data_IF_579700971833
#
_entry.id   IF_579700971833
#
_cell.length_a   1.000
_cell.length_b   1.000
_cell.length_c   1.000
_cell.angle_alpha   90.00
_cell.angle_beta   90.00
_cell.angle_gamma   90.00
#
_symmetry.space_group_name_H-M   'P 1'
#
loop_
_entity.id
_entity.type
_entity.pdbx_description
1 polymer ?
#
# COMPACT_ATOMS: atom_id res chain seq x y z
N UNK A 1 -4.85 -27.85 33.08
CA UNK A 1 -5.16 -26.43 33.21
C UNK A 1 -4.95 -25.73 31.78
N UNK A 2 -4.13 -25.88 31.08
CA UNK A 2 -3.70 -25.21 29.61
C UNK A 2 -5.21 -25.44 28.89
N UNK A 3 -5.41 -26.87 28.62
CA UNK A 3 -6.73 -27.01 27.42
C UNK A 3 -8.05 -26.32 27.86
N UNK A 4 -8.32 -26.11 29.23
CA UNK A 4 -9.53 -25.54 29.56
C UNK A 4 -9.70 -23.76 29.23
N UNK A 5 -8.66 -23.48 29.29
CA UNK A 5 -8.37 -22.30 29.10
C UNK A 5 -8.18 -21.97 27.45
N UNK A 6 -7.99 -22.66 26.70
CA UNK A 6 -8.25 -22.72 25.15
C UNK A 6 -9.51 -22.75 24.89
N UNK A 7 -10.58 -23.44 25.51
CA UNK A 7 -11.83 -23.53 25.35
C UNK A 7 -12.79 -22.09 25.42
N UNK A 8 -12.59 -21.64 26.67
CA UNK A 8 -12.68 -20.94 27.04
C UNK A 8 -12.78 -18.85 26.35
N UNK A 9 -11.70 -19.17 25.68
CA UNK A 9 -10.87 -18.12 24.87
C UNK A 9 -11.82 -18.05 23.58
N UNK A 10 -11.44 -19.58 22.80
CA UNK A 10 -12.78 -19.89 21.64
C UNK A 10 -14.01 -19.14 21.86
N UNK A 11 -14.71 -19.58 23.16
CA UNK A 11 -15.70 -19.01 23.37
C UNK A 11 -16.32 -17.65 23.44
N UNK A 12 -15.35 -16.90 23.82
CA UNK A 12 -15.54 -15.42 23.99
C UNK A 12 -14.82 -14.64 22.97
N UNK A 13 -13.82 -15.22 22.24
CA UNK A 13 -13.49 -14.36 20.39
C UNK A 13 -14.67 -14.80 19.57
N UNK A 14 -14.70 -16.10 19.64
CA UNK A 14 -16.22 -15.72 18.60
C UNK A 14 -17.79 -15.34 19.25
N UNK A 15 -17.71 -15.41 20.30
CA UNK A 15 -19.27 -14.78 20.55
C UNK A 15 -18.62 -13.01 20.37
N UNK A 16 -18.06 -12.66 20.96
CA UNK A 16 -17.01 -11.38 20.53
C UNK A 16 -17.22 -10.74 19.07
N UNK A 17 -16.86 -11.62 18.07
CA UNK A 17 -16.82 -11.05 16.99
C UNK A 17 -17.73 -11.62 16.24
N UNK A 18 -19.23 -12.03 16.81
CA UNK A 18 -20.43 -12.55 16.59
C UNK A 18 -21.71 -11.01 16.76
N UNK A 19 -20.79 -10.50 18.24
CA UNK A 19 -21.67 -9.61 18.58
C UNK A 19 -21.40 -8.28 17.78
N UNK A 20 -20.65 -8.13 17.47
CA UNK A 20 -20.44 -6.71 16.47
C UNK A 20 -20.86 -6.57 14.85
N UNK A 21 -22.14 -7.86 14.87
CA UNK A 21 -22.88 -8.38 13.74
C UNK A 21 -24.20 -7.84 13.74
N UNK A 22 -24.66 -6.81 13.17
CA UNK A 22 -26.39 -6.68 14.11
C UNK A 22 -27.44 -7.17 13.17
N UNK A 23 -27.04 -8.53 12.25
CA UNK A 23 -28.45 -9.13 11.33
C UNK A 23 -29.20 -10.22 11.97
N UNK A 24 -28.47 -11.48 12.74
CA UNK A 24 -29.48 -12.15 12.50
C UNK A 24 -29.26 -13.70 14.41
N UNK A 25 -29.59 -12.26 15.26
CA UNK A 25 -29.53 -12.65 16.73
C UNK A 25 -29.86 -14.17 16.91
N UNK A 26 -30.67 -14.61 16.88
CA UNK A 26 -31.43 -15.92 17.46
C UNK A 26 -30.58 -17.26 17.21
N UNK A 27 -31.03 -17.38 15.74
CA UNK A 27 -31.25 -18.75 15.15
C UNK A 27 -29.28 -19.08 15.61
N UNK A 28 -28.32 -18.01 15.19
CA UNK A 28 -26.86 -17.84 15.52
C UNK A 28 -26.47 -18.34 16.83
N UNK A 29 -27.24 -17.51 17.40
CA UNK A 29 -26.46 -18.05 19.34
C UNK A 29 -27.02 -19.46 19.78
N UNK A 30 -28.42 -19.93 19.12
CA UNK A 30 -28.49 -21.18 19.11
C UNK A 30 -27.51 -22.28 18.37
N UNK A 31 -27.34 -22.45 17.18
CA UNK A 31 -26.69 -22.86 16.92
C UNK A 31 -24.93 -23.35 17.24
N UNK A 32 -24.46 -21.89 17.91
CA UNK A 32 -23.07 -21.61 18.22
C UNK A 32 -23.17 -22.15 19.69
N UNK A 33 -24.50 -21.92 20.28
CA UNK A 33 -24.57 -22.56 21.13
C UNK A 33 -24.41 -23.78 21.52
N UNK A 34 -24.88 -24.59 20.75
CA UNK A 34 -24.82 -25.83 20.76
C UNK A 34 -23.50 -26.76 19.99
N UNK A 35 -22.86 -25.79 19.20
CA UNK A 35 -21.13 -26.21 18.84
C UNK A 35 -20.61 -26.12 20.14
N UNK A 36 -20.84 -25.05 21.00
CA UNK A 36 -19.89 -24.94 22.16
C UNK A 36 -20.08 -25.89 23.74
N UNK A 37 -21.88 -26.65 23.74
CA UNK A 37 -21.79 -27.44 23.90
C UNK A 37 -20.90 -28.34 23.91
N UNK A 38 -21.53 -28.84 22.63
CA UNK A 38 -20.52 -29.98 21.98
C UNK A 38 -18.92 -30.03 22.36
N UNK A 39 -18.28 -28.75 22.09
CA UNK A 39 -17.14 -28.86 22.56
C UNK A 39 -16.78 -28.75 24.08
N UNK A 40 -17.84 -28.25 25.16
CA UNK A 40 -17.73 -28.60 26.57
C UNK A 40 -17.66 -29.83 26.78
N UNK A 41 -18.78 -30.80 26.50
CA UNK A 41 -18.84 -32.17 26.59
C UNK A 41 -17.35 -33.15 26.10
N UNK A 42 -16.62 -32.44 25.12
CA UNK A 42 -15.24 -33.44 24.27
C UNK A 42 -14.53 -33.54 24.97
N UNK A 43 -14.30 -31.66 25.68
CA UNK A 43 -13.12 -31.60 26.28
C UNK A 43 -12.86 -31.88 27.94
N UNK A 44 -14.21 -32.31 28.23
CA UNK A 44 -14.31 -32.83 29.64
C UNK A 44 -13.56 -34.42 29.95
N UNK A 45 -13.22 -35.36 29.15
CA UNK A 45 -12.92 -36.57 28.98
C UNK A 45 -11.13 -36.77 29.10
N UNK A 46 -10.56 -36.51 30.27
CA UNK A 46 -9.37 -36.50 30.28
C UNK A 46 -8.50 -37.75 29.41
N UNK A 47 -7.35 -37.21 28.43
CA UNK A 47 -6.55 -38.71 27.72
C UNK A 47 -5.37 -38.74 28.40
N UNK A 48 -5.15 -39.49 28.53
CA UNK A 48 -3.49 -39.76 29.29
C UNK A 48 -2.65 -39.24 28.30
N UNK A 49 -1.73 -38.90 28.88
CA UNK A 49 -0.01 -38.73 28.09
C UNK A 49 0.25 -39.54 27.65
N UNK A 50 0.98 -39.50 26.33
CA UNK A 50 2.22 -40.14 25.92
C UNK A 50 2.99 -39.00 25.57
N UNK A 51 4.18 -39.40 26.24
CA UNK A 51 5.31 -38.50 26.15
C UNK A 51 6.32 -39.28 24.83
N UNK A 52 7.09 -38.73 24.07
CA UNK A 52 8.20 -38.69 23.19
C UNK A 52 8.53 -37.08 22.77
N UNK A 53 9.83 -36.05 23.64
CA UNK A 53 11.06 -36.35 22.94
C UNK A 53 11.17 -35.43 21.81
N UNK A 54 12.11 -34.93 21.48
CA UNK A 54 13.15 -34.20 21.05
C UNK A 54 13.54 -33.29 21.43
N UNK A 55 14.91 -32.20 21.82
CA UNK A 55 15.09 -31.37 22.32
C UNK A 55 16.44 -31.33 21.19
N UNK A 56 16.55 -30.22 20.31
CA UNK A 56 18.00 -29.98 19.47
C UNK A 56 18.30 -28.58 19.68
N UNK A 57 19.60 -28.01 20.37
CA UNK A 57 20.22 -27.06 20.64
C UNK A 57 20.95 -26.77 19.22
N UNK A 58 21.16 -25.49 18.71
CA UNK A 58 21.69 -24.47 18.15
C UNK A 58 21.77 -23.19 18.17
N UNK A 59 23.19 -22.82 17.47
CA UNK A 59 23.45 -21.13 17.94
C UNK A 59 23.71 -20.01 17.20
N UNK A 60 23.43 -18.95 18.23
CA UNK A 60 24.09 -17.54 17.88
C UNK A 60 24.61 -17.14 16.50
N UNK A 61 24.13 -16.16 15.98
CA UNK A 61 24.34 -14.49 15.30
C UNK A 61 24.11 -13.82 15.63
N UNK A 62 24.00 -12.57 16.06
CA UNK A 62 24.02 -11.13 16.27
C UNK A 62 23.66 -10.54 15.04
N UNK A 63 22.58 -9.86 15.07
CA UNK A 63 22.72 -8.69 14.30
C UNK A 63 21.28 -7.84 14.95
N UNK A 64 21.75 -6.31 15.06
CA UNK A 64 21.10 -5.73 15.59
C UNK A 64 20.07 -4.97 15.21
N UNK A 65 18.20 -5.30 15.62
CA UNK A 65 17.76 -4.32 15.24
C UNK A 65 16.35 -4.68 16.89
N UNK A 66 16.40 -3.41 17.83
CA UNK A 66 15.57 -4.12 18.71
C UNK A 66 14.34 -3.49 18.29
N UNK A 67 13.30 -4.58 18.32
CA UNK A 67 12.28 -4.34 18.55
C UNK A 67 11.96 -5.58 20.25
N UNK A 68 11.51 -4.84 21.46
CA UNK A 68 11.81 -5.40 22.58
C UNK A 68 11.81 -7.25 22.34
N UNK A 69 12.50 -7.82 22.82
CA UNK A 69 12.80 -9.20 23.71
C UNK A 69 11.60 -9.12 23.99
N UNK A 70 10.24 -9.49 24.08
CA UNK A 70 9.16 -9.99 25.03
C UNK A 70 9.72 -10.65 25.58
N UNK A 71 10.25 -11.02 26.70
CA UNK A 71 10.34 -12.03 27.95
C UNK A 71 8.85 -12.35 28.07
N UNK A 72 8.48 -13.26 28.28
CA UNK A 72 6.91 -13.91 28.61
C UNK A 72 6.79 -12.91 30.09
N UNK A 73 6.80 -11.71 30.13
CA UNK A 73 5.67 -11.47 31.16
C UNK A 73 4.11 -12.03 30.97
N UNK A 74 3.96 -12.44 32.12
CA UNK A 74 2.81 -13.54 32.44
C UNK A 74 1.48 -13.09 31.86
N UNK A 75 1.64 -11.78 31.75
CA UNK A 75 0.67 -11.01 31.43
C UNK A 75 0.71 -10.91 29.69
N UNK A 76 1.68 -10.54 28.93
CA UNK A 76 1.57 -10.29 27.66
C UNK A 76 1.21 -11.68 26.40
N UNK A 77 1.71 -12.60 26.89
CA UNK A 77 1.17 -13.91 26.41
C UNK A 77 -0.56 -14.09 26.51
N UNK A 78 -0.64 -13.74 27.88
CA UNK A 78 -2.53 -13.84 27.89
C UNK A 78 -3.10 -12.95 26.43
N UNK A 79 -2.95 -11.57 26.79
CA UNK A 79 -3.38 -10.97 25.17
C UNK A 79 -3.00 -11.64 24.02
N UNK A 80 -1.85 -12.22 23.85
CA UNK A 80 -1.53 -12.45 22.37
C UNK A 80 -2.73 -13.63 22.20
N UNK A 81 -3.05 -14.53 23.15
CA UNK A 81 -3.71 -15.48 23.17
C UNK A 81 -5.39 -14.87 22.61
N UNK A 82 -5.44 -13.87 23.37
CA UNK A 82 -7.18 -13.25 22.53
C UNK A 82 -7.63 -12.87 21.74
N UNK A 83 -5.90 -12.06 21.13
CA UNK A 83 -6.13 -11.87 19.43
C UNK A 83 -6.09 -12.43 18.56
N UNK A 84 -6.07 -13.55 18.64
CA UNK A 84 -6.25 -14.67 17.31
C UNK A 84 -6.84 -15.35 16.97
N UNK A 85 -6.95 -15.48 15.69
CA UNK A 85 -8.39 -16.01 14.73
C UNK A 85 -8.64 -17.10 15.08
N UNK A 86 -9.90 -17.07 15.42
CA UNK A 86 -10.18 -18.71 15.89
C UNK A 86 -10.51 -19.67 15.09
N UNK A 87 -9.89 -19.54 13.62
CA UNK A 87 -9.61 -20.75 12.83
C UNK A 87 -8.61 -20.91 13.42
N UNK A 88 -7.36 -20.15 13.53
CA UNK A 88 -6.14 -20.47 13.29
C UNK A 88 -5.65 -21.06 15.00
N UNK A 89 -6.75 -20.75 15.85
CA UNK A 89 -6.76 -21.56 17.20
C UNK A 89 -6.92 -23.25 17.02
N UNK A 90 -8.26 -23.13 15.86
CA UNK A 90 -8.71 -24.49 15.93
C UNK A 90 -7.73 -25.32 15.01
N UNK A 91 -6.82 -25.08 13.95
CA UNK A 91 -5.85 -25.43 13.89
C UNK A 91 -4.24 -25.92 14.33
N UNK A 92 -4.18 -25.06 15.27
CA UNK A 92 -3.19 -24.84 16.30
C UNK A 92 -3.53 -25.81 17.33
N UNK A 93 -4.65 -25.84 17.49
CA UNK A 93 -5.00 -27.25 18.32
C UNK A 93 -5.26 -28.40 17.96
N UNK A 94 -5.06 -28.87 16.69
CA UNK A 94 -5.12 -29.78 15.59
C UNK A 94 -6.83 -30.04 15.56
N UNK A 95 -7.92 -29.72 15.62
CA UNK A 95 -8.70 -29.77 15.63
C UNK A 95 -9.41 -29.46 14.23
N UNK A 96 -9.21 -30.13 13.50
CA UNK A 96 -9.40 -29.81 11.91
C UNK A 96 -11.09 -30.01 11.32
N UNK A 97 -11.54 -31.10 12.34
CA UNK A 97 -12.90 -31.14 12.52
C UNK A 97 -13.93 -29.44 13.11
N UNK A 98 -13.15 -28.71 14.02
CA UNK A 98 -13.82 -27.47 14.57
C UNK A 98 -13.44 -26.10 13.41
N UNK A 99 -12.19 -26.20 12.76
CA UNK A 99 -11.77 -25.56 11.81
C UNK A 99 -12.33 -25.54 10.66
N UNK A 100 -12.89 -26.76 9.96
CA UNK A 100 -13.87 -27.41 8.85
C UNK A 100 -15.21 -26.93 8.86
N UNK A 101 -15.33 -26.90 10.27
CA UNK A 101 -17.05 -26.79 10.51
C UNK A 101 -17.03 -24.90 10.57
N UNK A 102 -16.11 -24.15 11.30
CA UNK A 102 -15.85 -22.62 11.23
C UNK A 102 -16.06 -22.36 9.89
N UNK A 103 -15.31 -22.86 8.77
CA UNK A 103 -15.02 -22.19 7.52
C UNK A 103 -16.36 -22.65 6.87
N UNK A 104 -17.03 -23.93 6.70
CA UNK A 104 -18.02 -24.11 5.96
C UNK A 104 -19.08 -23.64 6.62
N UNK A 105 -19.63 -23.33 7.83
CA UNK A 105 -20.45 -22.76 8.54
C UNK A 105 -20.46 -21.24 7.99
N UNK A 106 -19.59 -20.41 8.27
CA UNK A 106 -19.52 -19.04 8.04
C UNK A 106 -19.78 -19.14 6.45
N UNK A 107 -19.23 -19.79 5.32
CA UNK A 107 -19.39 -19.77 4.18
C UNK A 107 -20.81 -19.65 3.86
N UNK A 108 -21.53 -20.27 4.40
CA UNK A 108 -23.08 -20.22 4.07
C UNK A 108 -24.18 -19.25 4.36
N UNK A 109 -23.22 -18.34 5.08
CA UNK A 109 -23.61 -16.78 5.09
C UNK A 109 -23.46 -16.08 4.74
N UNK A 110 -24.10 -15.23 4.22
CA UNK A 110 -23.96 -13.92 2.90
C UNK A 110 -22.69 -12.78 3.52
N UNK A 111 -21.73 -13.53 4.18
CA UNK A 111 -20.74 -12.37 4.44
C UNK A 111 -19.24 -12.41 3.65
N UNK A 112 -18.99 -10.88 3.51
CA UNK A 112 -17.90 -10.43 2.69
C UNK A 112 -16.28 -10.84 2.13
N UNK A 113 -16.09 -12.40 3.45
CA UNK A 113 -15.11 -12.29 3.63
C UNK A 113 -15.32 -14.04 4.18
N UNK A 114 -13.91 -14.91 3.54
CA UNK A 114 -14.41 -16.18 4.01
C UNK A 114 -13.45 -16.38 5.77
N UNK A 115 -13.99 -17.22 6.47
CA UNK A 115 -13.33 -17.19 7.64
C UNK A 115 -11.86 -17.37 7.96
N UNK A 116 -11.25 -17.81 7.00
CA UNK A 116 -9.43 -17.94 6.82
C UNK A 116 -8.71 -16.81 6.66
N UNK A 117 -9.77 -15.39 6.11
CA UNK A 117 -9.33 -14.34 6.06
C UNK A 117 -9.53 -13.17 7.29
N UNK A 118 -9.84 -13.95 8.36
CA UNK A 118 -10.46 -13.13 9.06
C UNK A 118 -9.27 -12.57 10.05
N UNK A 119 -8.98 -11.16 10.31
CA UNK A 119 -8.08 -10.87 10.77
C UNK A 119 -7.88 -10.43 12.01
N UNK A 120 -6.80 -10.27 13.37
CA UNK A 120 -7.16 -10.12 14.75
C UNK A 120 -7.63 -8.85 15.07
N UNK A 121 -7.95 -8.62 15.90
CA UNK A 121 -8.52 -7.05 16.13
C UNK A 121 -7.20 -6.20 16.80
N UNK A 122 -6.40 -6.52 17.88
CA UNK A 122 -5.47 -5.76 17.55
C UNK A 122 -4.38 -5.89 16.34
N UNK A 123 -3.91 -6.96 16.38
CA UNK A 123 -2.67 -6.77 15.10
C UNK A 123 -3.22 -6.91 13.56
N UNK A 124 -4.36 -6.76 13.43
CA UNK A 124 -4.81 -7.00 11.82
C UNK A 124 -4.42 -8.51 11.10
N UNK A 125 -3.83 -9.16 11.76
CA UNK A 125 -3.35 -10.54 11.20
C UNK A 125 -4.14 -11.52 11.13
N UNK A 126 -3.96 -12.20 10.12
CA UNK A 126 -4.62 -13.22 9.63
C UNK A 126 -4.22 -14.66 10.15
N UNK A 127 -4.63 -15.92 9.75
CA UNK A 127 -4.52 -17.43 10.67
C UNK A 127 -2.96 -17.39 9.28
N UNK A 128 -2.53 -17.10 8.51
CA UNK A 128 -1.36 -17.22 8.19
C UNK A 128 -0.58 -16.47 8.32
N UNK A 129 -0.85 -15.30 9.01
CA UNK A 129 0.36 -14.30 9.72
C UNK A 129 0.68 -15.09 10.47
N UNK A 130 -0.15 -15.65 11.74
CA UNK A 130 0.28 -16.21 12.59
C UNK A 130 0.89 -18.02 12.77
N UNK A 131 0.80 -18.32 11.22
CA UNK A 131 0.89 -19.81 11.25
C UNK A 131 3.18 -19.36 10.52
N UNK A 132 2.99 -18.12 10.15
CA UNK A 132 4.22 -17.65 9.45
C UNK A 132 5.31 -17.37 10.57
N UNK A 133 4.38 -16.59 11.37
CA UNK A 133 5.10 -15.71 12.32
C UNK A 133 5.79 -17.24 13.83
N UNK A 134 4.77 -18.56 13.76
CA UNK A 134 5.54 -19.04 14.47
C UNK A 134 6.16 -19.98 14.09
N UNK A 135 6.35 -20.14 12.85
CA UNK A 135 7.22 -21.73 12.32
C UNK A 135 6.36 -22.69 12.11
N UNK A 136 4.86 -22.55 12.10
CA UNK A 136 4.02 -23.57 11.40
C UNK A 136 4.18 -23.97 10.23
N UNK A 137 4.89 -24.59 9.70
CA UNK A 137 4.92 -25.46 8.34
C UNK A 137 3.69 -26.33 7.99
N UNK A 138 3.51 -26.96 9.13
CA UNK A 138 2.53 -27.97 8.96
C UNK A 138 1.39 -27.22 8.33
N UNK A 139 0.98 -25.92 9.28
CA UNK A 139 -0.12 -25.25 9.08
C UNK A 139 -0.16 -24.42 7.96
N UNK A 140 0.69 -23.78 7.16
CA UNK A 140 1.00 -23.25 5.97
C UNK A 140 0.53 -24.09 4.91
N UNK A 141 1.11 -25.26 5.22
CA UNK A 141 1.22 -26.09 3.77
C UNK A 141 -0.75 -26.30 3.31
N UNK A 142 -0.91 -26.64 5.06
CA UNK A 142 -2.43 -27.07 5.00
C UNK A 142 -3.36 -26.16 4.87
N UNK A 143 -3.03 -25.02 4.86
CA UNK A 143 -3.74 -23.65 4.22
C UNK A 143 -3.85 -23.69 2.88
N UNK A 144 -2.41 -23.53 1.97
CA UNK A 144 -1.84 -23.25 0.94
C UNK A 144 -2.44 -24.76 -0.07
N UNK A 145 -2.51 -25.82 -0.05
CA UNK A 145 -2.74 -27.49 -0.25
C UNK A 145 -4.34 -27.48 -0.06
N UNK A 146 -5.03 -27.59 1.14
CA UNK A 146 -5.95 -27.83 1.32
C UNK A 146 -7.44 -27.21 0.25
N UNK A 147 -8.40 -28.11 -0.64
CA UNK A 147 -9.47 -27.31 -1.35
C UNK A 147 -10.41 -26.02 -0.39
N UNK A 148 -10.89 -26.66 0.99
CA UNK A 148 -11.49 -26.10 1.69
C UNK A 148 -10.96 -24.39 1.80
N UNK A 149 -9.74 -24.49 2.30
CA UNK A 149 -9.35 -23.40 2.41
C UNK A 149 -8.60 -22.55 1.68
N UNK A 150 -7.68 -23.00 0.53
CA UNK A 150 -6.78 -22.75 -0.35
C UNK A 150 -7.60 -22.01 -1.73
N UNK A 151 -8.45 -22.42 -1.86
CA UNK A 151 -9.88 -21.69 -3.09
C UNK A 151 -10.15 -20.47 -1.84
N UNK A 152 -9.64 -19.85 -1.06
CA UNK A 152 -10.72 -18.39 -0.59
C UNK A 152 -9.39 -17.74 0.71
N UNK A 153 -8.64 -18.44 0.59
CA UNK A 153 -7.06 -17.85 1.33
C UNK A 153 -6.84 -16.64 0.03
N UNK A 154 -6.59 -15.45 1.10
CA UNK A 154 -5.82 -14.36 0.37
C UNK A 154 -4.69 -14.16 0.97
N UNK A 155 -3.30 -15.16 0.43
CA UNK A 155 -2.12 -14.61 1.34
C UNK A 155 -1.42 -13.62 0.62
N UNK A 156 -2.09 -12.31 0.20
CA UNK A 156 -1.03 -11.12 0.24
C UNK A 156 -1.58 -9.73 0.96
N UNK A 157 -2.83 -10.41 1.94
CA UNK A 157 -3.19 -9.50 2.94
C UNK A 157 -2.07 -9.01 3.83
N UNK A 158 -1.92 -7.43 4.05
CA UNK A 158 -1.01 -7.07 4.65
C UNK A 158 -1.78 -6.67 6.54
N UNK A 159 -1.01 -6.70 7.04
CA UNK A 159 -1.50 -6.29 8.97
C UNK A 159 -1.23 -5.18 9.10
N UNK A 160 -1.33 -4.71 10.31
CA UNK A 160 -2.02 -3.39 10.98
C UNK A 160 -0.36 -2.87 10.76
N UNK A 161 0.94 -3.34 10.35
CA UNK A 161 2.26 -2.65 10.62
C UNK A 161 2.59 -2.79 8.60
N UNK A 162 1.35 -3.09 7.41
CA UNK A 162 1.91 -3.34 6.29
C UNK A 162 2.40 -4.37 5.98
N UNK A 163 2.61 -5.40 6.53
CA UNK A 163 3.65 -6.81 6.22
C UNK A 163 2.64 -7.93 5.94
N UNK A 164 3.07 -8.83 5.14
CA UNK A 164 2.55 -10.04 4.48
C UNK A 164 2.88 -11.18 5.17
N UNK A 165 2.47 -11.93 4.92
CA UNK A 165 3.02 -13.08 5.92
C UNK A 165 4.15 -13.73 5.03
N UNK A 166 4.34 -13.60 3.20
CA UNK A 166 5.24 -13.56 2.78
C UNK A 166 6.38 -12.89 3.49
N UNK A 167 6.21 -11.35 3.89
CA UNK A 167 7.67 -10.58 4.14
C UNK A 167 7.75 -11.51 6.00
N UNK A 168 7.14 -11.77 6.37
CA UNK A 168 7.49 -12.67 7.96
C UNK A 168 8.52 -13.98 7.52
N UNK A 169 8.19 -14.38 6.99
CA UNK A 169 8.87 -15.78 6.25
C UNK A 169 10.58 -15.61 5.29
N UNK A 170 10.24 -13.98 5.05
CA UNK A 170 11.48 -13.50 4.67
C UNK A 170 12.34 -13.30 5.59
N UNK A 171 11.92 -12.25 6.29
CA UNK A 171 12.63 -11.46 7.67
C UNK A 171 12.91 -12.33 8.83
N UNK A 172 12.52 -13.29 8.94
CA UNK A 172 13.08 -14.45 9.60
C UNK A 172 13.93 -15.95 9.23
N UNK A 173 13.85 -15.33 7.93
CA UNK A 173 14.82 -16.67 7.16
C UNK A 173 14.23 -17.80 7.35
N UNK A 174 12.91 -18.02 6.87
CA UNK A 174 12.36 -19.41 7.09
C UNK A 174 12.44 -19.72 5.40
N UNK A 175 13.51 -20.41 5.09
CA UNK A 175 13.46 -20.33 3.77
C UNK A 175 12.17 -21.42 2.97
N UNK A 176 12.13 -22.55 3.86
CA UNK A 176 11.05 -23.46 3.62
C UNK A 176 9.38 -23.36 3.33
N UNK A 177 9.18 -22.08 4.42
CA UNK A 177 8.29 -21.81 4.27
C UNK A 177 7.89 -20.32 3.03
N UNK A 178 9.15 -19.65 2.67
CA UNK A 178 9.04 -19.23 1.81
C UNK A 178 8.45 -19.57 0.34
N UNK A 179 9.39 -20.74 0.35
CA UNK A 179 8.99 -21.60 -0.81
C UNK A 179 7.71 -22.19 -1.34
N UNK A 180 6.93 -22.30 0.08
CA UNK A 180 5.63 -22.92 -0.09
C UNK A 180 4.48 -22.02 -0.16
N UNK A 181 4.49 -20.71 0.17
CA UNK A 181 3.95 -19.44 -0.22
C UNK A 181 4.34 -19.04 -1.74
N UNK A 182 5.54 -19.69 -2.29
CA UNK A 182 5.28 -18.70 -3.49
C UNK A 182 5.46 -19.77 -4.68
N UNK A 183 4.85 -21.02 -4.06
CA UNK A 183 4.24 -22.49 -5.05
C UNK A 183 2.59 -21.59 -5.32
N UNK A 184 1.72 -20.33 -4.82
CA UNK A 184 1.17 -20.25 -5.21
C UNK A 184 0.73 -19.11 -6.03
N UNK A 185 0.47 -19.06 -6.78
CA UNK A 185 0.26 -18.22 -8.43
C UNK A 185 -0.13 -16.43 -7.86
N UNK A 186 -0.75 -16.75 -6.82
CA UNK A 186 -1.41 -15.76 -6.75
C UNK A 186 -0.48 -14.52 -5.73
N UNK A 187 0.21 -15.19 -4.77
CA UNK A 187 1.32 -14.92 -4.31
C UNK A 187 2.65 -14.65 -5.26
N UNK A 188 3.19 -15.35 -5.94
CA UNK A 188 3.95 -14.94 -7.11
C UNK A 188 3.72 -13.21 -7.99
N UNK A 189 2.06 -13.79 -8.47
CA UNK A 189 1.41 -12.63 -9.17
C UNK A 189 1.82 -11.22 -8.39
N UNK A 190 1.61 -11.25 -7.18
CA UNK A 190 1.82 -9.83 -6.57
C UNK A 190 2.84 -9.63 -6.16
N UNK A 191 4.08 -10.63 -5.89
CA UNK A 191 5.90 -10.28 -5.75
C UNK A 191 5.51 -10.04 -7.28
N UNK A 192 5.49 -9.84 -8.35
CA UNK A 192 5.80 -9.28 -9.95
C UNK A 192 5.59 -8.41 -10.07
N UNK A 193 4.17 -8.11 -9.14
CA UNK A 193 3.52 -7.12 -9.24
C UNK A 193 4.27 -5.42 -8.36
N UNK A 194 5.10 -6.11 -7.49
CA UNK A 194 5.65 -5.03 -6.40
C UNK A 194 7.36 -4.74 -6.96
N UNK A 195 7.70 -5.67 -7.83
CA UNK A 195 9.18 -5.45 -8.76
C UNK A 195 8.59 -4.75 -9.82
N UNK A 196 7.60 -4.73 -11.13
CA UNK A 196 6.73 -3.59 -11.39
C UNK A 196 6.51 -2.23 -10.57
N UNK A 197 5.80 -2.35 -9.96
CA UNK A 197 5.69 -1.08 -9.07
C UNK A 197 6.82 -0.49 -8.59
N UNK A 198 7.93 -0.97 -8.40
CA UNK A 198 9.00 -0.43 -8.17
C UNK A 198 10.08 0.17 -9.34
N UNK A 199 9.83 -0.80 -10.39
CA UNK A 199 10.54 -0.11 -11.84
C UNK A 199 9.99 1.04 -12.24
N UNK A 200 8.76 1.37 -11.98
CA UNK A 200 7.80 2.35 -12.61
C UNK A 200 8.25 3.82 -11.67
N UNK A 201 7.92 3.29 -10.35
CA UNK A 201 8.27 4.86 -9.54
C UNK A 201 10.10 4.92 -9.99
N UNK A 202 10.99 4.40 -9.99
CA UNK A 202 12.17 4.56 -10.49
C UNK A 202 12.20 5.35 -11.68
N UNK A 203 11.75 4.91 -12.64
CA UNK A 203 11.47 5.40 -13.70
C UNK A 203 11.02 6.86 -13.55
N UNK A 204 9.76 6.96 -12.79
CA UNK A 204 9.29 8.42 -12.25
C UNK A 204 10.41 9.64 -11.70
N UNK A 205 11.21 8.73 -10.55
CA UNK A 205 12.10 9.72 -9.97
C UNK A 205 13.01 9.98 -10.91
N UNK A 206 13.87 9.30 -11.95
CA UNK A 206 14.51 9.30 -12.79
C UNK A 206 14.14 10.57 -13.40
N UNK A 207 12.60 10.67 -13.99
CA UNK A 207 12.21 11.78 -14.81
C UNK A 207 12.54 13.43 -14.10
N UNK A 208 12.01 12.75 -12.83
CA UNK A 208 11.95 14.25 -11.59
C UNK A 208 13.78 14.71 -11.24
N UNK A 209 14.42 13.63 -11.49
CA UNK A 209 15.87 14.09 -11.35
C UNK A 209 15.98 14.74 -12.42
N UNK A 210 16.46 14.62 -13.78
CA UNK A 210 16.31 15.10 -14.72
C UNK A 210 16.04 16.63 -14.90
N UNK A 211 14.89 16.64 -14.78
CA UNK A 211 14.06 17.86 -14.49
C UNK A 211 14.35 19.19 -13.36
N UNK A 212 14.87 18.28 -12.17
CA UNK A 212 15.37 18.93 -11.09
C UNK A 212 16.69 19.70 -11.50
N UNK A 213 17.72 18.59 -12.32
CA UNK A 213 18.86 18.88 -12.32
C UNK A 213 19.00 20.39 -13.61
N UNK A 214 17.77 20.00 -14.16
CA UNK A 214 18.09 21.11 -15.57
C UNK A 214 17.64 22.25 -14.97
N UNK A 215 16.84 22.84 -14.10
CA UNK A 215 16.36 23.67 -13.24
C UNK A 215 17.28 24.43 -12.47
N UNK A 216 18.11 23.44 -11.58
CA UNK A 216 18.88 23.63 -10.94
C UNK A 216 20.41 24.00 -12.01
N UNK A 217 20.89 23.95 -13.00
CA UNK A 217 21.55 24.15 -13.90
C UNK A 217 21.64 25.81 -14.39
N UNK A 218 19.92 26.07 -14.91
CA UNK A 218 19.69 27.63 -15.65
C UNK A 218 19.16 27.93 -14.44
N UNK A 219 19.10 27.42 -13.05
CA UNK A 219 19.43 28.88 -11.90
C UNK A 219 20.80 28.94 -11.48
N UNK A 220 21.14 28.59 -11.32
CA UNK A 220 22.63 28.94 -11.28
C UNK A 220 23.45 29.45 -12.30
N UNK A 221 22.92 29.55 -13.08
CA UNK A 221 23.70 30.56 -14.36
C UNK A 221 23.04 31.70 -14.18
N UNK A 222 21.78 31.61 -13.75
CA UNK A 222 21.31 33.10 -13.47
C UNK A 222 21.55 33.93 -12.26
N UNK A 223 22.43 33.37 -11.15
CA UNK A 223 23.11 33.69 -10.37
C UNK A 223 24.03 34.42 -10.68
N UNK A 224 25.10 33.88 -12.09
CA UNK A 224 26.57 34.45 -13.10
C UNK A 224 26.14 35.64 -13.94
N UNK A 225 24.76 35.25 -14.76
CA UNK A 225 24.55 36.20 -15.39
C UNK A 225 22.77 36.60 -15.20
N UNK A 226 23.07 37.84 -14.08
CA UNK A 226 21.84 38.34 -13.79
C UNK A 226 21.34 39.19 -15.06
N UNK A 227 19.81 39.05 -14.73
CA UNK A 227 19.14 40.62 -16.01
C UNK A 227 19.76 41.63 -15.65
N UNK A 228 20.32 42.78 -17.12
CA UNK A 228 20.93 43.53 -17.24
C UNK A 228 22.22 44.05 -16.78
N UNK A 229 22.58 42.45 -16.75
CA UNK A 229 24.69 42.44 -16.21
C UNK A 229 24.68 43.13 -14.96
N UNK A 230 25.80 43.43 -14.93
CA UNK A 230 26.30 44.27 -13.42
C UNK A 230 26.68 45.50 -13.90
N UNK A 231 26.23 46.13 -12.60
CA UNK A 231 25.83 47.68 -12.71
C UNK A 231 26.96 48.33 -11.63
N UNK A 232 27.95 49.60 -11.96
CA UNK A 232 28.49 49.99 -11.10
C UNK A 232 27.91 50.38 -9.73
N UNK A 233 28.08 50.80 -8.91
CA UNK A 233 27.61 51.19 -7.03
C UNK A 233 28.22 52.75 -7.27
N UNK A 234 28.23 53.52 -7.16
CA UNK A 234 28.67 54.73 -6.83
C UNK A 234 28.61 54.77 -5.46
N UNK A 235 28.12 54.57 -5.11
CA UNK A 235 27.80 54.73 -3.15
C UNK A 235 29.05 53.29 -2.71
N UNK A 236 29.88 52.88 -3.18
CA UNK A 236 30.92 51.40 -3.14
C UNK A 236 31.66 51.81 -3.31
N UNK A 237 32.51 52.96 -3.46
CA UNK A 237 34.01 52.81 -3.30
C UNK A 237 34.84 51.91 -3.58
N UNK A 238 35.49 51.09 -4.42
CA UNK A 238 36.74 50.16 -4.08
C UNK A 238 37.95 50.47 -2.99
N UNK A 239 38.29 49.70 -2.11
CA UNK A 239 39.45 50.19 -1.45
C UNK A 239 40.86 49.66 -2.06
N UNK A 240 41.76 50.77 -1.83
CA UNK A 240 42.96 49.96 -2.86
C UNK A 240 42.96 49.85 -4.02
N UNK A 241 42.03 50.39 -4.89
CA UNK A 241 42.17 51.35 -6.36
C UNK A 241 42.26 52.62 -7.13
N UNK A 242 42.63 52.54 -8.29
CA UNK A 242 42.64 54.18 -8.48
C UNK A 242 41.02 54.86 -8.58
N UNK A 243 41.49 56.34 -7.90
CA UNK A 243 39.83 57.11 -7.90
C UNK A 243 39.28 57.04 -8.55
N UNK A 244 37.86 56.85 -8.31
CA UNK A 244 36.98 56.80 -9.20
C UNK A 244 36.54 55.10 -9.98
N UNK A 245 36.99 54.34 -9.02
CA UNK A 245 36.69 52.96 -8.88
C UNK A 245 35.51 52.25 -8.20
N UNK A 246 34.51 52.50 -8.69
CA UNK A 246 33.12 51.67 -8.26
C UNK A 246 33.04 50.06 -8.26
N UNK A 247 32.55 49.93 -6.93
CA UNK A 247 32.35 47.98 -7.09
C UNK A 247 30.96 47.98 -8.14
N UNK A 248 30.95 46.67 -9.24
CA UNK A 248 29.95 45.81 -9.94
C UNK A 248 29.08 45.38 -9.42
N UNK A 249 28.33 45.29 -9.27
CA UNK A 249 26.81 44.02 -8.73
C UNK A 249 26.19 44.65 -9.69
N UNK A 250 24.74 42.87 -9.23
CA UNK A 250 23.52 42.62 -10.01
C UNK A 250 22.90 44.16 -9.96
N UNK A 251 22.65 44.87 -11.16
CA UNK A 251 20.78 46.12 -11.11
C UNK A 251 19.70 45.73 -9.97
N UNK A 252 20.33 45.23 -8.60
CA UNK A 252 18.86 44.77 -7.80
C UNK A 252 18.42 46.09 -7.05
N UNK A 253 19.18 47.26 -6.48
CA UNK A 253 18.86 48.37 -5.96
C UNK A 253 18.08 49.30 -7.33
N UNK A 254 18.15 49.04 -8.48
CA UNK A 254 18.30 50.23 -9.69
C UNK A 254 16.62 49.60 -10.50
N UNK A 255 16.71 47.89 -10.12
CA UNK A 255 15.63 47.33 -10.96
C UNK A 255 14.39 46.78 -9.81
N UNK A 256 13.54 46.74 -9.31
CA UNK A 256 13.12 45.74 -8.48
C UNK A 256 12.68 44.54 -9.33
N UNK A 257 12.64 43.92 -10.40
CA UNK A 257 12.03 43.21 -11.13
C UNK A 257 13.32 42.25 -11.20
N UNK A 258 14.58 42.65 -11.06
CA UNK A 258 16.13 42.34 -10.57
C UNK A 258 16.18 41.53 -9.46
N UNK A 259 15.55 42.43 -8.49
CA UNK A 259 15.25 41.51 -7.22
C UNK A 259 14.78 40.62 -7.11
N UNK A 260 13.09 40.55 -7.49
CA UNK A 260 12.48 39.56 -7.97
C UNK A 260 12.60 38.22 -8.36
N UNK A 261 13.63 38.37 -9.46
CA UNK A 261 14.17 37.77 -10.60
C UNK A 261 15.35 36.63 -9.37
N UNK A 262 16.02 37.87 -8.17
CA UNK A 262 17.04 37.17 -7.84
C UNK A 262 16.68 36.52 -6.66
N UNK A 263 15.38 36.88 -6.01
CA UNK A 263 14.32 36.08 -5.23
C UNK A 263 14.03 34.60 -5.16
N UNK A 264 13.24 34.93 -6.86
CA UNK A 264 12.59 33.91 -7.11
C UNK A 264 13.65 32.53 -7.88
N UNK A 265 14.91 33.15 -8.15
CA UNK A 265 15.72 31.83 -8.75
C UNK A 265 16.88 31.56 -7.78
N UNK A 266 16.52 32.13 -6.96
CA UNK A 266 17.60 31.32 -5.76
C UNK A 266 16.42 30.12 -4.82
N UNK A 267 15.10 30.85 -4.81
CA UNK A 267 13.61 29.87 -4.02
C UNK A 267 14.10 28.74 -5.20
N UNK A 268 13.90 28.93 -6.47
CA UNK A 268 13.87 27.81 -7.83
C UNK A 268 14.71 26.77 -7.52
N UNK A 269 16.58 27.27 -7.51
CA UNK A 269 17.44 26.39 -7.28
C UNK A 269 17.66 25.51 -6.16
N UNK A 270 17.43 26.16 -4.52
CA UNK A 270 17.28 25.15 -3.22
C UNK A 270 16.21 24.46 -3.47
N UNK A 271 14.72 24.53 -4.07
CA UNK A 271 13.84 23.29 -4.20
C UNK A 271 14.00 22.10 -5.46
N UNK A 272 15.29 22.90 -6.30
CA UNK A 272 15.48 22.00 -7.50
C UNK A 272 16.41 21.07 -6.73
N UNK A 273 17.25 21.56 -6.08
CA UNK A 273 18.48 20.46 -5.09
C UNK A 273 18.07 19.80 -4.32
N UNK A 274 16.59 20.60 -3.33
CA UNK A 274 16.02 19.40 -2.73
C UNK A 274 15.51 18.53 -3.06
N UNK A 275 14.93 18.72 -4.82
CA UNK A 275 14.07 17.57 -4.90
C UNK A 275 15.26 16.53 -5.95
N UNK A 276 16.69 17.24 -5.76
CA UNK A 276 17.51 15.99 -6.61
C UNK A 276 18.25 15.09 -5.55
N UNK A 277 17.94 15.79 -4.23
CA UNK A 277 18.43 14.69 -2.43
C UNK A 277 16.93 13.95 -2.42
N UNK A 278 16.06 14.58 -2.21
CA UNK A 278 15.17 13.80 -1.86
C UNK A 278 14.46 12.19 -3.27
N UNK A 279 14.95 12.75 -4.49
CA UNK A 279 14.78 11.75 -5.04
C UNK A 279 16.27 11.12 -5.07
N UNK A 280 17.07 11.16 -5.06
CA UNK A 280 18.55 9.65 -4.66
C UNK A 280 18.04 9.60 -3.44
N UNK A 281 17.54 9.48 -2.27
CA UNK A 281 17.24 8.94 -1.28
C UNK A 281 15.71 7.92 -1.43
N UNK A 282 15.33 8.24 -1.82
CA UNK A 282 14.13 7.15 -2.80
C UNK A 282 14.58 5.99 -3.84
N UNK A 283 16.13 6.29 -4.40
CA UNK A 283 16.61 5.17 -5.43
C UNK A 283 17.42 4.55 -4.90
N UNK A 284 18.32 5.09 -4.04
CA UNK A 284 19.40 4.06 -3.05
C UNK A 284 18.59 2.95 -3.09
N UNK A 285 19.25 1.91 -3.16
CA UNK A 285 19.23 0.47 -2.88
C UNK A 285 19.50 -0.06 -1.50
N UNK A 286 18.68 -0.21 -0.45
CA UNK A 286 18.65 -0.27 0.91
C UNK A 286 18.81 -1.85 0.67
N UNK A 287 20.13 -2.53 1.36
CA UNK A 287 20.06 -4.15 1.30
C UNK A 287 19.02 -4.51 2.11
N UNK A 288 18.75 -5.76 1.95
CA UNK A 288 18.06 -6.57 3.14
C UNK A 288 16.85 -6.08 3.57
N UNK A 289 16.56 -5.26 2.76
CA UNK A 289 14.71 -4.93 2.70
C UNK A 289 13.56 -5.65 1.90
N UNK A 290 12.66 -6.23 2.64
CA UNK A 290 11.64 -6.83 1.51
C UNK A 290 11.05 -5.55 0.81
N UNK A 291 10.87 -6.19 -0.85
CA UNK A 291 10.53 -5.00 -1.94
C UNK A 291 9.25 -3.94 -1.40
N UNK A 292 7.97 -4.40 -0.47
CA UNK A 292 7.35 -3.95 -0.95
C UNK A 292 7.52 -2.53 0.16
N UNK A 293 8.22 -3.21 1.12
CA UNK A 293 8.72 -1.88 1.68
C UNK A 293 9.49 -0.83 0.96
N UNK A 294 10.20 -1.42 0.14
CA UNK A 294 11.14 -0.71 -0.91
C UNK A 294 10.09 0.32 -1.52
N UNK A 295 9.08 -0.46 -2.31
CA UNK A 295 7.88 0.24 -2.60
C UNK A 295 7.20 1.76 -1.93
N UNK A 296 6.82 1.17 -1.19
CA UNK A 296 6.09 2.23 -0.09
C UNK A 296 7.08 3.54 0.31
N UNK A 297 8.44 3.49 0.68
CA UNK A 297 9.42 4.16 0.65
C UNK A 297 9.63 4.90 -0.31
N UNK A 298 9.89 4.47 -1.65
CA UNK A 298 9.63 4.64 -3.04
C UNK A 298 9.15 5.87 -3.14
N UNK A 299 7.51 5.75 -2.99
CA UNK A 299 6.28 6.40 -3.46
C UNK A 299 6.25 6.97 -2.17
N UNK A 300 6.52 7.12 -1.39
CA UNK A 300 7.02 8.74 -0.37
C UNK A 300 7.64 9.34 -1.01
N UNK A 301 8.80 9.21 -0.85
CA UNK A 301 9.81 10.02 -1.21
C UNK A 301 9.73 10.71 -3.29
N UNK A 302 9.56 10.20 -3.94
CA UNK A 302 9.12 10.76 -4.83
C UNK A 302 7.55 11.56 -4.99
N UNK A 303 6.99 11.31 -3.78
CA UNK A 303 5.76 12.08 -3.46
C UNK A 303 6.22 13.58 -2.81
N UNK A 304 6.97 14.00 -2.23
CA UNK A 304 7.81 14.15 -1.96
C UNK A 304 8.92 15.60 -2.67
N UNK A 305 9.15 14.55 -3.46
CA UNK A 305 10.48 15.17 -4.77
C UNK A 305 9.51 16.13 -5.67
N UNK A 306 8.05 15.22 -5.92
CA UNK A 306 7.03 16.00 -7.02
C UNK A 306 6.80 16.93 -6.55
N UNK A 307 6.72 17.24 -4.79
CA UNK A 307 6.10 18.67 -4.86
C UNK A 307 7.24 19.50 -4.77
N UNK A 308 8.58 19.12 -3.79
CA UNK A 308 9.41 20.32 -4.32
C UNK A 308 9.66 20.60 -5.96
N UNK A 309 9.51 19.95 -6.91
CA UNK A 309 9.93 20.10 -8.17
C UNK A 309 8.79 21.20 -8.41
N UNK A 310 7.59 20.87 -8.35
CA UNK A 310 6.64 21.50 -8.67
C UNK A 310 6.31 23.22 -7.86
N UNK A 311 6.80 23.37 -6.65
CA UNK A 311 7.40 24.52 -5.99
C UNK A 311 8.79 24.88 -7.17
N UNK A 312 10.11 24.50 -7.13
CA UNK A 312 10.88 25.08 -8.27
C UNK A 312 10.33 25.62 -9.25
N UNK A 313 9.23 24.98 -10.08
CA UNK A 313 8.97 25.23 -11.25
C UNK A 313 8.15 26.67 -11.69
N UNK A 314 7.58 26.69 -10.18
CA UNK A 314 6.78 27.90 -10.10
C UNK A 314 7.64 28.84 -9.67
N UNK A 315 8.27 28.76 -9.40
CA UNK A 315 9.15 30.32 -8.58
C UNK A 315 10.43 29.76 -9.79
N UNK A 316 10.58 29.29 -10.74
CA UNK A 316 11.75 29.37 -12.17
C UNK A 316 10.44 30.63 -13.06
N UNK A 317 9.27 29.56 -13.65
CA UNK A 317 8.21 30.56 -14.06
C UNK A 317 8.26 32.28 -13.96
N UNK A 318 8.35 32.58 -12.03
CA UNK A 318 8.38 33.53 -11.91
C UNK A 318 9.87 34.51 -12.01
N UNK A 319 10.42 33.89 -11.96
CA UNK A 319 12.22 34.54 -12.40
C UNK A 319 12.40 35.05 -13.52
N UNK A 320 11.61 33.64 -14.29
CA UNK A 320 11.80 34.41 -16.03
C UNK A 320 10.96 35.08 -16.13
N UNK A 321 9.56 35.74 -15.90
CA UNK A 321 8.72 36.53 -15.95
C UNK A 321 9.35 38.09 -15.58
N UNK A 322 9.60 38.22 -13.84
CA UNK A 322 10.45 39.00 -13.29
C UNK A 322 12.01 39.24 -14.74
N UNK A 323 12.56 38.92 -15.04
CA UNK A 323 13.80 38.92 -15.73
C UNK A 323 13.20 39.75 -17.53
N UNK A 324 12.38 38.75 -17.85
CA UNK A 324 11.91 39.21 -18.92
C UNK A 324 11.43 40.59 -19.10
N UNK A 325 10.37 40.89 -17.85
CA UNK A 325 9.64 42.50 -17.70
C UNK A 325 10.70 43.30 -17.50
N UNK A 326 11.68 43.00 -16.88
CA UNK A 326 12.85 44.08 -16.50
C UNK A 326 13.90 44.62 -17.77
N UNK A 327 14.19 43.34 -18.73
CA UNK A 327 15.57 43.69 -19.76
C UNK A 327 14.38 44.21 -20.94
N UNK A 328 13.26 44.52 -20.90
CA UNK A 328 12.62 44.99 -22.20
C UNK A 328 12.27 46.41 -21.84
N UNK A 329 12.39 47.01 -23.07
CA UNK A 329 12.48 48.54 -23.11
C UNK A 329 10.66 49.22 -22.57
N UNK A 330 10.43 50.34 -22.23
CA UNK A 330 9.05 50.67 -21.88
C UNK A 330 8.04 51.03 -22.57
N UNK A 331 8.15 50.15 -23.64
CA UNK A 331 7.53 50.51 -25.25
C UNK A 331 5.82 49.52 -24.95
N UNK A 332 4.98 49.83 -25.10
CA UNK A 332 3.71 48.80 -25.10
C UNK A 332 3.64 47.59 -25.87
N UNK A 333 4.27 48.07 -26.91
CA UNK A 333 4.31 46.63 -28.27
C UNK A 333 4.88 45.54 -27.78
N UNK A 334 6.39 45.47 -27.29
CA UNK A 334 7.20 44.71 -26.41
C UNK A 334 6.84 43.87 -25.36
N UNK A 335 5.85 45.23 -24.09
CA UNK A 335 5.48 44.41 -23.08
C UNK A 335 3.66 43.45 -23.55
N UNK A 336 3.38 44.15 -24.55
CA UNK A 336 2.18 43.32 -24.69
C UNK A 336 2.44 41.92 -25.36
N UNK A 337 3.37 42.22 -26.36
CA UNK A 337 4.02 40.72 -26.68
C UNK A 337 4.50 39.81 -25.42
N UNK A 338 5.27 40.16 -24.71
CA UNK A 338 5.65 39.81 -23.60
C UNK A 338 4.48 39.49 -22.38
N UNK A 339 3.60 39.62 -22.20
CA UNK A 339 2.22 39.34 -21.38
C UNK A 339 1.41 38.31 -22.19
N UNK A 340 1.67 38.89 -23.21
CA UNK A 340 0.86 38.08 -24.76
C UNK A 340 1.54 36.31 -24.61
N UNK A 341 2.73 36.15 -24.54
CA UNK A 341 3.73 35.32 -24.81
C UNK A 341 3.68 33.83 -23.24
N UNK A 342 3.82 35.07 -22.57
CA UNK A 342 3.52 34.54 -20.97
C UNK A 342 2.38 33.70 -20.89
N UNK A 343 0.95 34.67 -21.22
CA UNK A 343 -0.34 33.87 -20.95
C UNK A 343 -0.67 32.67 -21.52
N UNK A 344 0.19 32.68 -22.79
CA UNK A 344 -0.03 31.66 -23.69
C UNK A 344 0.67 30.33 -23.52
N UNK A 345 1.86 30.62 -23.23
CA UNK A 345 2.59 29.56 -22.18
C UNK A 345 2.35 29.11 -20.85
N UNK A 346 2.01 30.02 -19.98
CA UNK A 346 1.72 29.74 -18.67
C UNK A 346 0.75 29.33 -17.99
N UNK A 347 -0.45 29.29 -18.80
CA UNK A 347 -1.87 29.08 -18.83
C UNK A 347 -2.10 27.63 -19.07
N UNK A 348 -1.25 26.41 -19.77
CA UNK A 348 -1.48 25.35 -19.71
C UNK A 348 0.04 24.85 -19.30
N UNK A 349 0.81 25.32 -18.82
CA UNK A 349 1.83 25.18 -17.62
C UNK A 349 1.52 24.82 -15.79
N UNK A 350 0.40 26.45 -15.75
CA UNK A 350 -0.60 26.06 -14.47
C UNK A 350 -1.63 24.89 -14.58
N UNK A 351 -1.73 24.89 -15.58
CA UNK A 351 -3.52 24.09 -15.79
C UNK A 351 -2.53 22.52 -15.41
N UNK A 352 -1.73 22.06 -15.79
CA UNK A 352 -1.07 20.73 -15.71
C UNK A 352 -0.86 20.81 -14.79
N UNK A 353 0.02 21.08 -14.42
CA UNK A 353 0.83 21.30 -12.94
C UNK A 353 -0.33 21.25 -11.85
N UNK A 354 -1.54 22.14 -11.82
CA UNK A 354 -2.33 21.26 -10.90
C UNK A 354 -3.18 20.15 -11.67
N UNK A 355 -3.04 19.75 -12.43
CA UNK A 355 -3.81 18.09 -12.66
C UNK A 355 -2.33 17.27 -12.05
N UNK A 356 -1.45 17.72 -12.24
CA UNK A 356 0.27 16.93 -11.50
C UNK A 356 -0.09 16.62 -9.65
N UNK A 357 -0.71 17.58 -9.26
CA UNK A 357 -0.84 18.37 -8.31
C UNK A 357 -2.37 17.03 -7.59
N UNK A 358 -3.28 17.29 -8.49
CA UNK A 358 -4.37 16.73 -7.77
C UNK A 358 -4.18 15.23 -8.03
N UNK A 359 -3.94 15.11 -9.05
CA UNK A 359 -3.11 13.80 -9.53
C UNK A 359 -2.21 12.91 -7.84
N UNK A 360 -1.17 13.89 -7.92
CA UNK A 360 -0.38 13.59 -6.47
C UNK A 360 -1.62 13.22 -4.91
N UNK A 361 -2.68 14.49 -4.98
CA UNK A 361 -3.03 14.20 -4.05
C UNK A 361 -4.00 13.08 -3.92
N UNK A 362 -5.01 13.01 -4.88
CA UNK A 362 -5.53 10.95 -4.96
C UNK A 362 -4.59 10.38 -4.69
N UNK A 363 -3.41 10.15 -5.36
CA UNK A 363 -2.72 9.65 -4.80
C UNK A 363 -1.73 8.70 -3.86
N UNK A 364 -2.34 9.83 -2.80
CA UNK A 364 -1.93 9.70 -1.37
C UNK A 364 -3.15 8.44 -0.99
N UNK A 365 -4.31 9.06 -0.96
CA UNK A 365 -5.29 8.76 -0.32
C UNK A 365 -5.66 7.16 -0.49
N UNK A 366 -5.28 6.72 -1.54
CA UNK A 366 -5.84 5.31 -2.59
C UNK A 366 -4.58 4.29 -1.26
N UNK A 367 -5.40 3.39 -0.70
CA UNK A 367 -4.78 2.07 -0.21
C UNK A 367 -4.42 1.24 -1.48
N UNK A 368 -3.38 0.19 -1.61
CA UNK A 368 -2.93 -0.32 -2.60
C UNK A 368 -4.17 -0.73 -3.05
N UNK A 369 -4.09 -0.98 -4.39
CA UNK A 369 -5.47 -1.68 -4.85
C UNK A 369 -5.79 -3.74 -4.67
N UNK A 370 -6.94 -3.56 -4.44
CA UNK A 370 -7.17 -4.99 -3.73
C UNK A 370 -6.71 -5.81 -5.09
N UNK A 371 -5.75 -6.85 -4.52
CA UNK A 371 -5.36 -7.74 -5.62
C UNK A 371 -6.74 -8.23 -6.63
N UNK A 372 -6.18 -8.27 -7.70
CA UNK A 372 -7.32 -8.19 -8.79
C UNK A 372 -8.34 -9.30 -8.70
N UNK A 373 -9.64 -9.31 -8.15
CA UNK A 373 -10.82 -10.19 -8.39
C UNK A 373 -10.52 -10.55 -9.52
N UNK A 374 -10.67 -11.20 -10.15
CA UNK A 374 -10.87 -12.55 -11.19
C UNK A 374 -12.55 -12.17 -11.52
N UNK A 375 -12.80 -11.97 -13.39
CA UNK A 375 -13.90 -11.37 -13.48
C UNK A 375 -15.21 -12.77 -13.08
N UNK A 376 -15.99 -12.22 -12.87
CA UNK A 376 -17.13 -13.49 -11.90
C UNK A 376 -17.50 -14.42 -13.42
N UNK A 377 -17.43 -15.64 -12.66
CA UNK A 377 -17.51 -17.02 -13.76
C UNK A 377 -18.52 -16.43 -14.39
N UNK A 378 -18.51 -16.97 -15.95
CA UNK A 378 -19.79 -17.02 -16.97
C UNK A 378 -21.09 -17.45 -16.52
N UNK A 379 -22.09 -17.14 -16.44
CA UNK A 379 -23.22 -17.63 -15.76
C UNK A 379 -23.77 -18.99 -16.37
N UNK A 380 -23.92 -19.67 -15.41
CA UNK A 380 -24.14 -21.48 -15.72
C UNK A 380 -25.17 -21.44 -16.84
N UNK A 381 -24.77 -22.67 -17.93
CA UNK A 381 -25.71 -22.65 -19.21
C UNK A 381 -27.07 -23.22 -18.59
N UNK A 382 -27.94 -22.68 -19.53
CA UNK A 382 -29.51 -22.61 -19.02
C UNK A 382 -29.37 -24.11 -18.92
N UNK A 383 -30.37 -24.73 -17.63
CA UNK A 383 -30.30 -26.15 -17.24
C UNK A 383 -31.29 -26.55 -18.47
N UNK A 384 -31.06 -27.08 -19.50
CA UNK A 384 -32.11 -27.76 -20.18
C UNK A 384 -33.71 -28.52 -19.83
N UNK A 385 -34.38 -27.70 -19.90
CA UNK A 385 -35.43 -28.68 -19.43
C UNK A 385 -35.81 -30.09 -19.88
N UNK A 386 -35.41 -31.50 -19.04
CA UNK A 386 -35.75 -32.38 -19.60
C UNK A 386 -37.32 -32.56 -19.22
N UNK A 387 -37.57 -32.69 -20.63
CA UNK A 387 -39.48 -32.68 -19.86
C UNK A 387 -40.03 -34.06 -19.55
N UNK A 388 -40.90 -33.77 -18.51
CA UNK A 388 -41.28 -34.81 -17.38
C UNK A 388 -41.99 -35.68 -19.11
N UNK A 389 -41.91 -36.88 -18.60
CA UNK A 389 -42.90 -37.76 -18.82
C UNK A 389 -44.38 -37.86 -18.52
N UNK A 390 -44.81 -37.37 -19.53
CA UNK A 390 -46.88 -37.04 -19.17
C UNK A 390 -46.83 -38.32 -19.54
N UNK A 391 -47.82 -39.27 -18.76
CA UNK A 391 -48.46 -40.49 -19.56
C UNK A 391 -49.59 -40.50 -19.89
N UNK A 392 -49.03 -41.53 -21.26
CA UNK A 392 -50.02 -41.67 -22.25
C UNK A 392 -51.89 -41.90 -22.08
N UNK A 393 -52.24 -41.08 -21.89
CA UNK A 393 -53.99 -41.53 -21.97
C UNK A 393 -54.78 -40.08 -21.57
N UNK A 394 -54.95 -38.69 -21.69
CA UNK A 394 -55.99 -38.10 -21.28
C UNK A 394 -56.67 -37.90 -22.98
N UNK A 395 -58.00 -37.84 -22.68
CA UNK A 395 -58.49 -37.66 -23.84
C UNK A 395 -59.50 -36.58 -23.63
N UNK A 396 -59.34 -35.75 -23.90
CA UNK A 396 -59.98 -33.95 -23.89
C UNK A 396 -60.31 -33.92 -25.47
N UNK A 397 -61.94 -34.07 -26.12
CA UNK A 397 -62.79 -34.07 -26.74
C UNK A 397 -63.06 -32.26 -26.40
N UNK A 398 -62.65 -31.46 -27.94
CA UNK A 398 -63.41 -30.14 -27.60
C UNK A 398 -63.02 -29.26 -28.82
N UNK A 399 -63.77 -29.49 -29.91
CA UNK A 399 -64.36 -29.04 -31.38
C UNK A 399 -63.93 -27.31 -31.16
N UNK A 400 -63.30 -26.56 -32.15
CA UNK A 400 -64.25 -25.90 -32.87
C UNK A 400 -63.54 -25.97 -34.45
N UNK A 401 -64.08 -25.93 -35.57
CA UNK A 401 -63.65 -25.74 -36.88
C UNK A 401 -63.22 -24.23 -36.95
N UNK A 402 -63.07 -23.90 -38.66
CA UNK A 402 -63.47 -22.33 -39.09
C UNK A 402 -61.59 -20.96 -38.70
N UNK A 403 -61.40 -20.83 -40.08
CA UNK A 403 -61.53 -20.51 -41.50
C UNK A 403 -60.02 -20.53 -41.96
N UNK A 404 -60.56 -20.89 -43.23
CA UNK A 404 -59.05 -20.65 -44.95
C UNK A 404 -59.45 -18.99 -44.87
N UNK A 405 -58.51 -18.39 -45.85
CA UNK A 405 -57.93 -18.89 -47.14
C UNK A 405 -56.29 -19.33 -47.33
#
# INVERSE_FOLDING_TARGET
MKEYYVVHNLQTSMVSRLWKLRGTRAIMRHRIGKVLQQLRKLISVPRKRTASVQRSKSFSSKSTFKEPRLSPRSGSAYHMMNDLPPIYLALHAKRDDIARFIQEHVRGLAWQDAAINWKSEETERTALHWATILGESDIVSNLCTDKLYSEYLKPNVEDRYGKTPLQYAKEMNQAGMEKQLLERKDVKNHLEGLYRDRQVYVDAANAVLVAAALIASVTFAGWLQPPLNYVSYYDMPLQGAPDGSYASYAAVKQYVGVDVFWSFNSLSFTFAIATVLAGLVGVVPIPNRYIATTVVHLRKTLWVASIMLALSIVFVLGAFAAAGFTVLPPIFKYRANMVGTFALGGLPCVLLLGWFLGILCISRERPPPEPFSEPPPPPPPPRRHVPSRSRPWEIDDHIAWSSFP
#
